data_IF_679493084972
#
_entry.id   IF_679493084972
#
_cell.length_a   1.000
_cell.length_b   1.000
_cell.length_c   1.000
_cell.angle_alpha   90.00
_cell.angle_beta   90.00
_cell.angle_gamma   90.00
#
_symmetry.space_group_name_H-M   'P 1'
#
loop_
_entity.id
_entity.type
_entity.pdbx_description
1 polymer ?
#
# COMPACT_ATOMS: atom_id res chain seq x y z
N UNK A 1 -26.46 -2.00 21.25
CA UNK A 1 -25.93 -2.73 20.26
C UNK A 1 -24.15 -1.19 20.15
N UNK A 2 -24.01 -1.38 20.64
CA UNK A 2 -22.38 -0.42 21.07
C UNK A 2 -21.01 -1.01 21.13
N UNK A 3 -20.54 -2.37 21.11
CA UNK A 3 -19.22 -2.94 21.38
C UNK A 3 -18.72 -3.02 20.04
N UNK A 4 -18.47 -2.32 19.40
CA UNK A 4 -17.59 -3.19 17.60
C UNK A 4 -16.93 -1.10 17.89
N UNK A 5 -17.65 -0.70 18.90
CA UNK A 5 -16.95 0.82 18.80
C UNK A 5 -15.88 1.49 19.60
N UNK A 6 -15.32 0.59 20.41
CA UNK A 6 -14.78 0.22 21.89
C UNK A 6 -13.15 0.46 21.12
N UNK A 7 -12.96 -0.93 20.30
CA UNK A 7 -11.27 -1.09 20.11
C UNK A 7 -10.69 -0.51 18.73
N UNK A 8 -11.70 0.32 18.02
CA UNK A 8 -10.91 1.04 16.61
C UNK A 8 -11.00 2.63 17.60
N UNK A 9 -11.61 2.88 18.05
CA UNK A 9 -11.04 4.16 19.22
C UNK A 9 -10.57 4.28 19.91
N UNK A 10 -10.19 3.15 20.75
CA UNK A 10 -8.97 2.71 21.43
C UNK A 10 -7.43 2.82 21.00
N UNK A 11 -7.93 2.11 19.84
CA UNK A 11 -6.41 1.68 18.99
C UNK A 11 -5.77 3.45 18.12
N UNK A 12 -7.03 4.10 17.80
CA UNK A 12 -6.87 5.59 17.15
C UNK A 12 -6.32 6.37 17.87
N UNK A 13 -6.90 6.41 19.59
CA UNK A 13 -6.92 7.03 20.72
C UNK A 13 -4.97 7.21 21.12
N UNK A 14 -5.00 5.37 21.16
CA UNK A 14 -3.63 5.27 21.60
C UNK A 14 -2.47 5.47 21.05
N UNK A 15 -2.76 5.53 19.35
CA UNK A 15 -1.63 5.60 18.46
C UNK A 15 -1.76 7.81 18.55
N UNK A 16 -2.71 8.30 18.87
CA UNK A 16 -2.72 9.72 18.93
C UNK A 16 -1.86 10.40 20.16
N UNK A 17 -2.33 9.26 21.76
CA UNK A 17 -1.84 9.91 22.79
C UNK A 17 0.15 9.53 22.63
N UNK A 18 0.31 8.44 21.61
CA UNK A 18 1.47 8.00 21.63
C UNK A 18 2.47 9.22 20.62
N UNK A 19 1.73 9.28 19.76
CA UNK A 19 1.93 10.47 18.77
C UNK A 19 2.70 11.64 19.84
N UNK A 20 1.39 12.32 20.58
CA UNK A 20 1.49 13.63 21.23
C UNK A 20 2.56 13.24 22.36
N UNK A 21 3.04 12.15 23.25
CA UNK A 21 3.71 11.92 23.75
C UNK A 21 5.74 12.08 23.41
N UNK A 22 5.62 11.53 21.83
CA UNK A 22 6.67 11.70 21.10
C UNK A 22 7.07 12.91 20.77
N UNK A 23 6.25 13.97 20.26
CA UNK A 23 6.43 15.43 19.97
C UNK A 23 6.68 16.23 21.20
N UNK A 24 5.96 15.84 22.61
CA UNK A 24 6.03 16.28 23.58
C UNK A 24 7.97 16.20 24.18
N UNK A 25 7.96 15.02 23.80
CA UNK A 25 9.48 14.38 24.39
C UNK A 25 10.64 14.78 23.29
N UNK A 26 10.42 14.69 21.97
CA UNK A 26 10.89 15.34 20.85
C UNK A 26 10.54 16.26 20.01
N UNK A 27 10.29 17.98 20.87
CA UNK A 27 10.37 18.87 19.84
C UNK A 27 10.39 18.79 18.56
N UNK A 28 11.53 18.05 18.13
CA UNK A 28 11.80 18.16 16.89
C UNK A 28 11.00 16.82 15.73
N UNK A 29 10.26 15.98 16.32
CA UNK A 29 10.31 14.61 16.09
C UNK A 29 8.89 15.35 14.88
N UNK A 30 9.06 15.06 13.72
CA UNK A 30 7.89 14.91 12.48
C UNK A 30 6.83 13.26 12.36
N UNK A 31 6.45 13.80 13.46
CA UNK A 31 5.42 12.56 13.09
C UNK A 31 3.76 13.34 13.88
N UNK A 32 2.38 12.33 12.76
CA UNK A 32 1.85 12.95 12.80
C UNK A 32 0.77 11.87 12.40
N UNK A 33 -1.03 12.42 12.71
CA UNK A 33 -2.01 11.31 12.37
C UNK A 33 -2.73 11.72 11.66
N UNK A 34 -3.99 11.42 10.89
CA UNK A 34 -4.73 12.08 10.07
C UNK A 34 -5.76 12.51 11.07
N UNK A 35 -6.00 13.39 10.95
CA UNK A 35 -7.57 14.28 11.60
C UNK A 35 -8.88 13.10 11.61
N UNK A 36 -9.22 13.23 10.01
CA UNK A 36 -10.47 12.35 9.65
C UNK A 36 -9.88 11.09 8.77
N UNK A 37 -9.63 10.11 9.65
CA UNK A 37 -9.69 8.97 9.36
C UNK A 37 -11.03 8.01 8.40
N UNK A 38 -10.41 7.03 7.84
CA UNK A 38 -11.33 6.41 6.87
C UNK A 38 -11.18 4.93 6.85
N UNK A 39 -12.40 4.03 7.44
CA UNK A 39 -12.53 2.49 7.35
C UNK A 39 -11.74 2.01 6.39
N UNK A 40 -11.32 1.66 6.27
CA UNK A 40 -10.53 0.77 5.12
C UNK A 40 -10.65 -0.87 5.46
N UNK A 41 -11.43 -1.17 3.87
CA UNK A 41 -11.54 -2.75 3.71
C UNK A 41 -11.02 -3.01 2.47
N UNK A 42 -10.57 -4.53 2.75
CA UNK A 42 -9.19 -5.19 2.19
C UNK A 42 -9.95 -5.41 1.18
N UNK A 43 -9.26 -5.05 -0.28
CA UNK A 43 -9.62 -5.08 -2.05
C UNK A 43 -10.38 -3.69 -2.27
N UNK A 44 -10.85 -3.48 -1.63
CA UNK A 44 -11.94 -2.09 -1.98
C UNK A 44 -10.42 -0.45 -1.83
N UNK A 45 -11.32 0.37 -2.93
CA UNK A 45 -10.63 1.71 -2.94
C UNK A 45 -9.78 2.69 -1.63
N UNK A 46 -11.12 2.51 -0.49
CA UNK A 46 -10.35 2.46 0.37
C UNK A 46 -8.97 2.52 0.92
N UNK A 47 -8.43 1.23 0.66
CA UNK A 47 -6.71 0.91 0.70
C UNK A 47 -6.06 2.13 0.28
N UNK A 48 -6.41 2.30 -1.48
CA UNK A 48 -5.61 3.38 -2.29
C UNK A 48 -5.78 4.53 -1.46
N UNK A 49 -7.24 5.15 -1.33
CA UNK A 49 -7.85 6.35 -0.53
C UNK A 49 -7.14 6.42 0.64
N UNK A 50 -6.66 5.74 2.17
CA UNK A 50 -5.93 6.11 3.08
C UNK A 50 -4.75 6.67 2.22
N UNK A 51 -3.55 6.14 1.56
CA UNK A 51 -2.58 6.27 1.04
C UNK A 51 -2.51 7.29 0.56
N UNK A 52 -3.57 8.26 0.15
CA UNK A 52 -3.98 9.55 -0.78
C UNK A 52 -3.81 10.39 0.37
N UNK A 53 -4.52 10.28 1.28
CA UNK A 53 -4.50 11.26 2.73
C UNK A 53 -3.46 11.04 3.19
N UNK A 54 -3.00 9.96 3.34
CA UNK A 54 -1.43 10.32 4.08
C UNK A 54 -0.41 11.15 2.61
N UNK A 55 -0.10 11.17 1.70
CA UNK A 55 0.11 12.21 0.86
C UNK A 55 -0.70 13.28 0.91
N UNK A 56 -1.42 13.52 0.97
CA UNK A 56 -2.15 14.64 1.03
C UNK A 56 -1.46 16.15 2.23
N UNK A 57 -1.52 15.12 3.68
CA UNK A 57 -1.03 15.39 4.76
C UNK A 57 0.58 15.65 5.04
N UNK A 58 1.19 14.85 4.34
CA UNK A 58 2.65 14.56 4.47
C UNK A 58 3.48 16.15 3.33
N UNK A 59 2.28 16.54 1.99
CA UNK A 59 2.80 17.25 1.45
C UNK A 59 2.04 18.64 1.63
N UNK A 60 1.12 18.62 2.92
CA UNK A 60 0.61 19.99 3.65
C UNK A 60 1.89 20.09 5.09
N UNK A 61 2.81 19.42 5.20
CA UNK A 61 3.59 20.11 6.06
C UNK A 61 4.75 20.68 5.63
N UNK A 62 5.30 21.31 6.36
CA UNK A 62 6.33 22.31 6.37
C UNK A 62 7.70 21.50 6.49
N UNK A 63 8.09 20.34 6.04
CA UNK A 63 8.79 19.05 6.23
C UNK A 63 9.78 19.05 4.44
N UNK A 64 10.77 19.11 4.44
CA UNK A 64 11.80 18.80 3.50
C UNK A 64 11.95 17.09 3.10
N UNK A 65 10.90 16.32 2.85
CA UNK A 65 11.02 14.95 2.49
C UNK A 65 11.05 15.02 1.09
N UNK A 66 11.95 13.68 0.48
CA UNK A 66 12.41 13.40 -0.88
C UNK A 66 11.46 11.86 -1.66
N UNK A 67 11.47 11.09 -0.72
CA UNK A 67 10.63 9.55 -1.01
C UNK A 67 9.84 9.09 0.11
N UNK A 68 8.36 9.29 -0.37
CA UNK A 68 7.50 8.64 0.71
C UNK A 68 7.53 6.77 0.39
N UNK A 69 7.65 6.37 1.55
CA UNK A 69 7.44 4.91 1.41
C UNK A 69 6.12 4.64 2.34
N UNK A 70 5.49 3.87 2.46
CA UNK A 70 4.39 3.30 2.36
C UNK A 70 3.73 1.74 3.00
N UNK A 71 5.00 1.59 4.30
CA UNK A 71 4.14 0.20 4.85
C UNK A 71 3.07 -0.05 5.53
N UNK A 72 2.39 -1.16 5.78
CA UNK A 72 1.63 -1.84 6.66
C UNK A 72 1.70 -1.77 8.13
N UNK A 73 0.69 -1.69 9.04
CA UNK A 73 1.10 -2.62 10.54
C UNK A 73 1.76 -4.05 10.10
N UNK A 74 2.32 -4.28 9.73
CA UNK A 74 2.28 -6.60 9.71
C UNK A 74 3.28 -6.51 8.60
N UNK A 75 4.18 -5.46 8.53
CA UNK A 75 5.81 -4.85 7.84
C UNK A 75 6.21 -4.61 9.00
N UNK A 76 7.54 -5.13 9.13
CA UNK A 76 9.04 -4.62 9.43
C UNK A 76 10.20 -4.08 8.34
N UNK A 77 10.78 -3.66 9.13
CA UNK A 77 12.28 -3.20 8.51
C UNK A 77 13.16 -4.39 7.94
N UNK A 78 13.49 -4.99 7.31
CA UNK A 78 14.60 -5.75 7.19
C UNK A 78 16.10 -5.08 7.20
N UNK A 79 16.28 -3.80 7.52
CA UNK A 79 17.52 -3.41 7.73
C UNK A 79 17.13 -1.76 8.76
N UNK A 80 18.68 -1.20 9.30
CA UNK A 80 18.02 -0.25 9.79
C UNK A 80 17.73 0.85 8.96
N UNK A 81 17.53 2.57 9.64
CA UNK A 81 16.62 3.21 8.76
C UNK A 81 17.92 4.14 7.98
N UNK A 82 18.95 3.75 8.69
CA UNK A 82 20.52 4.63 8.34
C UNK A 82 20.92 3.87 6.69
N UNK A 83 20.35 2.54 6.71
CA UNK A 83 20.45 1.81 5.59
C UNK A 83 19.54 2.06 4.30
N UNK A 84 18.36 2.36 5.07
CA UNK A 84 17.04 1.98 4.18
C UNK A 84 17.43 3.37 3.68
N UNK A 85 17.77 4.72 4.33
CA UNK A 85 18.17 5.97 3.68
C UNK A 85 18.87 6.04 2.58
N UNK A 86 19.63 5.40 2.36
CA UNK A 86 21.09 5.19 1.95
C UNK A 86 20.97 4.66 0.46
N UNK A 87 20.03 3.45 0.44
CA UNK A 87 19.10 2.91 -0.55
C UNK A 87 18.32 3.45 -1.26
N UNK A 88 17.35 4.00 -0.38
CA UNK A 88 16.70 5.52 -1.47
C UNK A 88 17.06 5.86 -2.44
N UNK A 89 18.02 6.69 -1.91
CA UNK A 89 19.34 7.56 -2.83
C UNK A 89 19.54 7.20 -3.68
N UNK A 90 19.43 6.29 -3.76
CA UNK A 90 19.90 5.30 -5.08
C UNK A 90 19.06 4.83 -6.34
N UNK A 91 18.14 5.29 -5.78
CA UNK A 91 16.69 5.23 -6.69
C UNK A 91 16.18 6.70 -6.10
N UNK A 92 16.38 8.05 -7.66
CA UNK A 92 15.69 8.96 -7.30
C UNK A 92 13.92 8.92 -7.67
N UNK A 93 14.18 8.11 -8.93
CA UNK A 93 12.88 8.02 -9.64
C UNK A 93 11.56 7.33 -9.36
N UNK A 94 12.21 6.82 -7.59
CA UNK A 94 11.44 5.67 -7.15
C UNK A 94 11.59 4.78 -7.69
N UNK A 95 10.92 3.24 -6.87
CA UNK A 95 10.72 1.99 -6.41
C UNK A 95 9.11 1.68 -7.07
N UNK A 96 8.56 1.34 -7.88
CA UNK A 96 7.24 0.90 -8.31
C UNK A 96 7.22 0.05 -9.16
N UNK A 97 6.74 -1.32 -8.90
CA UNK A 97 6.98 -2.66 -10.29
C UNK A 97 5.69 -2.18 -10.94
N UNK A 98 5.98 -2.99 -12.19
CA UNK A 98 4.67 -2.77 -13.53
C UNK A 98 4.66 -3.50 -14.47
N UNK A 99 3.52 -4.28 -14.19
CA UNK A 99 3.58 -5.92 -15.09
C UNK A 99 2.47 -5.85 -16.02
N UNK A 100 2.26 -6.81 -16.99
CA UNK A 100 1.51 -6.93 -17.80
C UNK A 100 0.00 -7.26 -16.73
N UNK A 101 -1.43 -6.95 -17.07
CA UNK A 101 -2.26 -7.91 -16.39
C UNK A 101 -2.25 -9.14 -16.77
N UNK A 102 -2.11 -10.04 -15.72
CA UNK A 102 -2.61 -11.57 -16.16
C UNK A 102 -4.17 -12.02 -16.47
N UNK A 103 -4.47 -12.19 -17.45
CA UNK A 103 -6.05 -12.72 -18.47
C UNK A 103 -6.83 -13.00 -17.10
N UNK A 104 -6.38 -13.79 -16.06
CA UNK A 104 -7.59 -14.37 -15.06
C UNK A 104 -7.79 -12.87 -14.14
N UNK A 105 -6.76 -11.95 -14.00
CA UNK A 105 -6.69 -10.36 -12.96
C UNK A 105 -7.79 -9.55 -13.57
N UNK A 106 -8.07 -9.81 -15.12
CA UNK A 106 -9.06 -8.58 -15.98
C UNK A 106 -9.93 -8.17 -15.27
N UNK A 107 -10.94 -9.15 -14.69
CA UNK A 107 -12.48 -9.27 -14.28
C UNK A 107 -11.89 -8.06 -12.72
N UNK A 108 -10.77 -7.77 -12.45
CA UNK A 108 -10.89 -7.09 -11.20
C UNK A 108 -11.17 -5.52 -11.28
N UNK A 109 -11.20 -5.15 -12.44
CA UNK A 109 -10.93 -3.78 -13.26
C UNK A 109 -12.16 -3.19 -14.56
N UNK A 110 -12.49 -4.62 -14.90
CA UNK A 110 -13.48 -4.76 -16.06
C UNK A 110 -14.36 -5.18 -15.13
N UNK A 111 -14.91 -5.33 -13.98
CA UNK A 111 -16.35 -5.86 -13.42
C UNK A 111 -16.41 -4.28 -12.34
N UNK A 112 -17.52 -4.13 -12.13
CA UNK A 112 -17.42 -3.14 -10.73
C UNK A 112 -17.85 -3.65 -9.67
N UNK A 113 -17.32 -3.57 -8.46
CA UNK A 113 -17.23 -3.97 -7.40
C UNK A 113 -18.35 -2.99 -6.12
N UNK A 114 -18.90 -3.60 -4.95
CA UNK A 114 -19.81 -3.13 -3.88
C UNK A 114 -19.72 -3.75 -2.79
N UNK A 115 -19.45 -2.47 -1.98
CA UNK A 115 -19.41 -3.00 -0.48
C UNK A 115 -21.03 -3.46 0.24
N UNK A 116 -20.78 -4.63 0.19
CA UNK A 116 -22.07 -5.58 0.85
C UNK A 116 -22.10 -5.25 2.42
N UNK A 117 -23.03 -5.57 3.53
CA UNK A 117 -22.99 -5.57 4.50
C UNK A 117 -23.31 -7.25 4.82
N UNK A 118 -21.75 -7.25 5.99
CA UNK A 118 -21.95 -8.72 6.29
C UNK A 118 -21.88 -9.11 7.50
N UNK A 119 -22.62 -8.15 8.39
CA UNK A 119 -22.59 -8.52 9.92
C UNK A 119 -23.05 -7.19 10.23
N UNK A 120 -23.13 -7.28 11.78
CA UNK A 120 -23.67 -5.98 12.19
C UNK A 120 -23.12 -5.02 12.72
N UNK A 121 -22.39 -4.68 12.57
CA UNK A 121 -21.00 -3.63 12.61
C UNK A 121 -21.12 -2.67 11.34
N UNK A 122 -21.53 -1.63 11.43
CA UNK A 122 -20.60 -0.91 10.17
C UNK A 122 -19.18 -1.18 9.24
N UNK A 123 -18.18 -1.46 10.01
CA UNK A 123 -17.16 -2.39 9.92
C UNK A 123 -17.15 -3.66 9.27
N UNK A 124 -18.49 -4.30 9.33
CA UNK A 124 -18.65 -5.61 8.93
C UNK A 124 -19.07 -5.70 7.31
N UNK A 125 -18.17 -5.07 6.77
CA UNK A 125 -18.70 -4.98 5.50
C UNK A 125 -17.65 -5.93 4.10
N UNK A 126 -18.19 -6.55 3.18
CA UNK A 126 -17.68 -7.48 2.50
C UNK A 126 -17.65 -6.65 1.04
N UNK A 127 -16.27 -6.85 0.39
CA UNK A 127 -16.30 -6.96 -1.29
C UNK A 127 -17.25 -7.86 -2.03
N UNK A 128 -18.51 -7.12 -2.69
CA UNK A 128 -18.64 -8.46 -3.52
C UNK A 128 -18.33 -7.94 -5.28
N UNK A 129 -17.74 -8.90 -5.50
CA UNK A 129 -17.72 -8.56 -7.18
C UNK A 129 -18.93 -8.36 -8.56
N UNK A 130 -19.83 -7.61 -9.24
CA UNK A 130 -20.86 -7.57 -9.33
C UNK A 130 -20.83 -7.45 -10.80
N UNK A 131 -21.91 -8.02 -11.83
CA UNK A 131 -21.99 -8.60 -13.05
C UNK A 131 -21.78 -7.30 -13.81
N UNK A 132 -22.12 -6.10 -13.41
CA UNK A 132 -21.75 -4.66 -13.97
C UNK A 132 -20.55 -4.36 -14.80
N UNK A 133 -20.53 -4.40 -15.84
CA UNK A 133 -19.18 -3.97 -16.45
C UNK A 133 -18.78 -3.29 -16.73
N UNK A 134 -17.54 -1.83 -16.81
CA UNK A 134 -17.20 -1.01 -16.33
C UNK A 134 -17.22 -0.35 -17.52
N UNK A 135 -16.86 0.30 -17.81
CA UNK A 135 -16.81 1.18 -19.21
C UNK A 135 -14.81 1.59 -18.89
N UNK A 136 -14.66 1.58 -20.51
CA UNK A 136 -13.40 1.38 -20.81
C UNK A 136 -12.54 2.52 -19.85
N UNK A 137 -11.11 2.20 -19.23
CA UNK A 137 -10.30 3.18 -18.63
C UNK A 137 -10.08 4.44 -19.49
N UNK A 138 -10.12 5.74 -18.50
CA UNK A 138 -9.93 6.73 -19.31
C UNK A 138 -8.88 7.35 -20.29
N UNK A 139 -8.61 8.38 -21.66
CA UNK A 139 -7.91 8.08 -22.29
C UNK A 139 -7.29 7.22 -23.16
N UNK A 140 -7.91 5.72 -23.07
CA UNK A 140 -7.32 4.59 -23.98
C UNK A 140 -5.96 4.12 -22.99
N UNK A 141 -5.92 4.27 -21.87
CA UNK A 141 -4.92 3.72 -20.94
C UNK A 141 -4.71 2.43 -21.15
N UNK A 142 -3.56 1.52 -20.85
CA UNK A 142 -3.33 0.38 -20.11
C UNK A 142 -3.44 0.02 -18.77
N UNK A 143 -4.39 -0.37 -18.22
CA UNK A 143 -4.05 -1.12 -17.02
C UNK A 143 -2.93 -1.98 -16.63
N UNK A 144 -2.32 -1.79 -15.80
CA UNK A 144 -0.87 -2.40 -15.49
C UNK A 144 -1.60 -2.88 -14.21
N UNK A 145 -0.32 -3.61 -13.74
CA UNK A 145 -0.56 -4.38 -12.23
C UNK A 145 0.63 -3.99 -11.59
N UNK A 146 0.64 -4.22 -9.97
CA UNK A 146 1.84 -3.70 -9.71
C UNK A 146 1.67 -4.04 -8.16
N UNK A 147 2.59 -3.72 -7.46
CA UNK A 147 2.79 -3.96 -5.45
C UNK A 147 1.95 -2.85 -5.17
N UNK A 148 1.18 -3.09 -3.93
CA UNK A 148 0.93 -2.03 -3.20
C UNK A 148 1.61 -1.13 -2.70
N UNK A 149 2.75 -1.53 -2.30
CA UNK A 149 3.70 -0.99 -1.69
C UNK A 149 4.90 -0.18 -2.43
N UNK A 150 5.17 0.79 -2.31
CA UNK A 150 5.77 1.73 -3.10
C UNK A 150 6.49 3.00 -3.01
N UNK A 151 7.75 3.30 -3.41
CA UNK A 151 8.38 4.50 -3.02
C UNK A 151 7.99 5.38 -3.76
N UNK A 152 7.77 6.71 -3.49
CA UNK A 152 7.70 7.82 -4.73
C UNK A 152 8.12 8.95 -4.21
N UNK A 153 8.89 9.38 -5.52
CA UNK A 153 9.36 11.04 -5.41
C UNK A 153 8.12 11.66 -4.80
N UNK A 154 8.39 12.98 -4.71
CA UNK A 154 7.86 13.76 -3.70
C UNK A 154 7.58 14.28 -5.02
N UNK A 155 7.95 14.44 -6.41
CA UNK A 155 6.97 14.72 -7.59
C UNK A 155 6.04 14.10 -8.34
N UNK A 156 6.57 13.05 -8.04
CA UNK A 156 5.33 11.95 -8.34
C UNK A 156 4.48 11.70 -7.29
N UNK A 157 4.45 12.57 -5.96
CA UNK A 157 2.99 12.52 -5.02
C UNK A 157 2.61 13.81 -5.46
N UNK A 158 2.95 14.79 -5.88
CA UNK A 158 2.46 15.63 -6.56
C UNK A 158 1.69 15.52 -7.96
N UNK A 159 2.15 15.20 -8.97
CA UNK A 159 1.79 14.49 -9.91
C UNK A 159 -0.10 13.87 -9.27
N UNK A 160 0.18 12.57 -8.78
CA UNK A 160 -0.60 12.14 -8.31
C UNK A 160 -1.84 12.67 -7.55
N UNK A 161 -1.61 13.95 -6.76
CA UNK A 161 -2.28 14.53 -6.21
C UNK A 161 -3.44 15.60 -7.29
N UNK A 162 -2.54 16.32 -8.38
CA UNK A 162 -2.59 17.58 -8.52
C UNK A 162 -3.27 17.00 -10.24
N UNK A 163 -2.87 16.15 -11.11
CA UNK A 163 -3.08 16.01 -12.29
C UNK A 163 -4.35 15.29 -12.14
N UNK A 164 -5.19 16.42 -13.65
CA UNK A 164 -6.60 15.66 -13.76
C UNK A 164 -6.86 14.01 -14.36
N UNK A 165 -5.51 13.59 -14.80
CA UNK A 165 -5.34 12.35 -15.50
C UNK A 165 -5.52 11.17 -14.53
N UNK A 166 -4.43 11.75 -12.85
CA UNK A 166 -4.53 10.67 -11.80
C UNK A 166 -6.00 11.03 -11.30
N UNK A 167 -6.74 11.99 -11.14
CA UNK A 167 -7.80 11.94 -10.56
C UNK A 167 -8.82 11.68 -11.14
N UNK A 168 -8.61 11.34 -12.83
CA UNK A 168 -9.93 10.57 -13.40
C UNK A 168 -9.60 9.08 -13.60
N UNK A 169 -8.13 8.53 -13.26
CA UNK A 169 -8.34 7.46 -13.18
C UNK A 169 -8.42 6.81 -11.77
N UNK A 170 -8.25 7.58 -10.91
CA UNK A 170 -8.57 7.30 -9.36
C UNK A 170 -10.16 6.94 -9.40
N UNK A 171 -10.94 8.08 -10.14
CA UNK A 171 -12.51 7.90 -10.41
C UNK A 171 -12.78 6.80 -11.26
N UNK A 172 -12.09 6.50 -11.29
CA UNK A 172 -12.36 5.42 -12.61
C UNK A 172 -12.20 3.67 -11.84
N UNK A 173 -10.88 3.87 -10.66
CA UNK A 173 -11.08 2.58 -10.12
C UNK A 173 -11.66 2.48 -8.98
N UNK A 174 -12.54 3.85 -8.63
CA UNK A 174 -13.65 3.76 -7.20
C UNK A 174 -14.10 2.63 -7.29
N UNK A 175 -14.72 1.62 -8.04
CA UNK A 175 -15.65 0.60 -8.16
C UNK A 175 -14.66 -0.86 -8.65
N UNK A 176 -13.38 -0.27 -8.93
CA UNK A 176 -12.49 -1.88 -9.20
C UNK A 176 -12.04 -2.52 -7.61
N UNK A 177 -11.84 -4.13 -8.17
CA UNK A 177 -11.16 -4.50 -7.34
C UNK A 177 -9.79 -4.57 -6.75
N UNK A 178 -9.27 -4.52 -5.76
CA UNK A 178 -7.84 -4.10 -5.40
C UNK A 178 -6.74 -3.27 -6.60
N UNK A 179 -7.52 -2.08 -6.02
CA UNK A 179 -7.19 -0.82 -7.79
C UNK A 179 -6.02 -0.30 -6.88
N UNK A 180 -5.27 -0.59 -5.68
CA UNK A 180 -4.19 -0.10 -5.36
C UNK A 180 -2.56 -1.15 -6.00
N UNK A 181 -3.19 -2.18 -6.45
CA UNK A 181 -2.33 -3.06 -7.04
C UNK A 181 -2.77 -2.99 -9.21
N UNK A 182 -3.10 -1.61 -8.80
CA UNK A 182 -3.09 -1.09 -10.40
C UNK A 182 -2.91 0.86 -10.38
N UNK A 183 -3.11 1.19 -9.64
CA UNK A 183 -2.97 2.44 -10.16
C UNK A 183 -1.55 3.09 -9.77
N UNK A 184 -0.90 2.89 -9.42
CA UNK A 184 0.70 3.62 -9.03
C UNK A 184 1.16 2.76 -10.82
N UNK A 185 1.36 1.54 -10.80
CA UNK A 185 2.03 0.93 -11.78
C UNK A 185 1.06 1.81 -13.91
N UNK A 186 0.27 2.04 -13.06
CA UNK A 186 -0.43 2.44 -14.94
C UNK A 186 0.07 4.02 -14.51
N UNK A 187 0.00 4.47 -13.28
CA UNK A 187 0.58 6.25 -13.33
C UNK A 187 2.09 6.49 -13.91
N UNK A 188 2.79 5.24 -13.44
CA UNK A 188 4.15 5.44 -14.22
C UNK A 188 4.08 5.23 -15.59
N UNK A 189 3.68 4.36 -15.86
CA UNK A 189 3.79 3.63 -17.61
C UNK A 189 3.35 5.13 -18.59
N UNK A 190 2.17 5.77 -17.98
CA UNK A 190 1.64 6.90 -18.79
C UNK A 190 2.96 8.01 -18.74
N UNK A 191 3.65 8.16 -17.46
CA UNK A 191 4.47 9.44 -17.62
C UNK A 191 5.76 8.72 -18.16
N UNK A 192 5.93 8.04 -19.18
CA UNK A 192 7.38 7.23 -19.58
C UNK A 192 6.46 6.43 -21.15
N UNK A 193 5.76 7.53 -21.55
CA UNK A 193 5.13 7.20 -23.32
C UNK A 193 3.95 6.27 -22.66
N UNK A 194 3.56 5.40 -22.23
CA UNK A 194 2.62 4.36 -22.20
C UNK A 194 1.14 4.90 -22.49
N UNK A 195 0.60 4.43 -23.61
CA UNK A 195 -0.50 3.74 -23.62
C UNK A 195 -0.57 2.58 -24.00
N UNK A 196 0.61 1.29 -24.32
CA UNK A 196 0.85 -0.07 -24.58
C UNK A 196 1.26 -0.83 -23.28
N UNK A 197 0.55 -1.98 -23.64
CA UNK A 197 1.39 -3.04 -22.87
C UNK A 197 2.78 -3.11 -23.08
N UNK A 198 3.66 -2.35 -21.88
CA UNK A 198 5.22 -3.14 -22.02
C UNK A 198 5.65 -3.56 -20.97
N UNK A 199 6.37 -4.84 -20.98
CA UNK A 199 6.85 -5.64 -20.00
C UNK A 199 7.96 -4.96 -19.49
N UNK A 200 8.19 -3.67 -18.87
CA UNK A 200 9.24 -3.10 -18.29
C UNK A 200 9.66 -3.07 -16.87
N UNK A 201 10.53 -3.64 -16.45
CA UNK A 201 10.83 -3.29 -14.93
C UNK A 201 11.25 -1.87 -14.67
N UNK A 202 10.16 -1.20 -13.59
CA UNK A 202 10.17 0.34 -12.92
C UNK A 202 10.76 -0.08 -11.82
N UNK A 203 10.93 -0.70 -11.45
CA UNK A 203 12.12 -0.87 -9.89
C UNK A 203 13.32 -0.38 -9.91
N UNK A 204 14.06 -1.19 -11.17
CA UNK A 204 15.55 -0.76 -11.54
C UNK A 204 15.57 -1.23 -10.42
N UNK A 205 15.76 -2.78 -10.35
CA UNK A 205 16.26 -3.61 -9.18
C UNK A 205 15.67 -3.41 -7.75
N UNK A 206 14.63 -2.55 -7.67
CA UNK A 206 14.40 -1.82 -6.15
C UNK A 206 13.56 -3.15 -5.22
N UNK A 207 13.25 -3.06 -5.01
CA UNK A 207 12.20 -3.66 -3.90
C UNK A 207 11.89 -3.02 -2.57
N UNK A 208 10.64 -2.93 -2.34
CA UNK A 208 10.07 -2.02 -1.32
C UNK A 208 9.69 -2.93 -0.47
N UNK A 209 8.95 -4.27 -0.81
CA UNK A 209 8.38 -5.35 0.13
C UNK A 209 8.57 -6.70 0.00
N UNK A 210 9.25 -7.44 0.60
CA UNK A 210 9.12 -8.70 0.54
C UNK A 210 8.18 -9.22 1.24
N UNK A 211 7.67 -10.45 0.42
CA UNK A 211 6.76 -11.52 0.82
C UNK A 211 6.71 -13.03 0.39
N UNK A 212 6.86 -14.22 1.08
CA UNK A 212 7.18 -15.33 0.45
C UNK A 212 5.88 -15.74 0.11
N UNK A 213 5.14 -16.40 -0.67
CA UNK A 213 3.78 -17.03 -1.46
C UNK A 213 3.74 -18.54 -1.15
N UNK A 214 2.91 -19.35 -1.15
CA UNK A 214 3.12 -20.54 -0.98
C UNK A 214 3.47 -21.45 0.19
N UNK A 215 3.40 -22.66 0.20
CA UNK A 215 3.46 -23.18 1.21
C UNK A 215 4.80 -23.94 1.78
N UNK A 216 5.67 -23.41 0.82
CA UNK A 216 7.52 -23.72 0.84
C UNK A 216 7.82 -22.65 1.94
N UNK A 217 9.03 -23.12 2.58
CA UNK A 217 10.04 -22.51 3.38
C UNK A 217 9.32 -21.28 4.30
N UNK A 218 8.37 -21.74 4.80
CA UNK A 218 7.45 -20.98 6.15
C UNK A 218 7.70 -21.45 7.33
N UNK A 219 8.62 -20.44 8.19
CA UNK A 219 8.62 -21.70 9.59
C UNK A 219 7.49 -21.08 10.48
N UNK A 220 7.17 -19.82 10.27
CA UNK A 220 5.86 -19.46 10.83
C UNK A 220 4.83 -20.10 10.32
N UNK A 221 3.47 -19.47 9.73
CA UNK A 221 2.32 -19.83 9.52
C UNK A 221 1.56 -19.31 7.80
N UNK A 222 1.47 -19.86 7.16
CA UNK A 222 0.89 -19.28 6.06
C UNK A 222 -0.57 -18.98 6.42
N UNK A 223 -0.91 -17.72 5.51
CA UNK A 223 -2.47 -17.41 6.01
C UNK A 223 -2.47 -17.18 4.69
N UNK A 224 -3.44 -17.01 3.89
CA UNK A 224 -4.70 -16.98 3.37
C UNK A 224 -2.88 -16.71 1.64
N UNK A 225 -2.32 -17.68 1.62
CA UNK A 225 -1.39 -17.86 0.37
C UNK A 225 -0.17 -17.05 0.64
N UNK A 226 0.21 -16.45 2.28
CA UNK A 226 1.24 -15.46 2.17
C UNK A 226 1.88 -16.25 3.80
N UNK A 227 3.13 -16.26 3.72
CA UNK A 227 3.78 -16.97 4.68
C UNK A 227 3.65 -15.40 6.30
N UNK A 228 3.59 -15.69 7.49
CA UNK A 228 3.44 -14.94 8.38
C UNK A 228 4.87 -15.33 9.34
N UNK A 229 6.13 -14.43 9.36
CA UNK A 229 6.95 -15.30 9.17
C UNK A 229 7.08 -16.38 11.08
N UNK A 230 8.13 -16.38 10.80
CA UNK A 230 8.44 -17.38 12.29
C UNK A 230 9.98 -17.08 12.57
N UNK A 231 10.40 -17.53 13.98
CA UNK A 231 11.82 -17.58 14.38
C UNK A 231 12.97 -17.61 13.72
N UNK A 232 12.60 -18.92 12.96
CA UNK A 232 13.30 -19.81 12.21
C UNK A 232 13.59 -19.40 10.54
N UNK A 233 12.60 -18.06 10.50
CA UNK A 233 13.01 -17.28 8.85
C UNK A 233 13.90 -16.57 9.07
N UNK A 234 14.18 -15.49 10.07
CA UNK A 234 14.51 -14.30 10.30
C UNK A 234 16.20 -14.27 9.36
N UNK A 235 16.94 -15.25 10.04
CA UNK A 235 18.15 -15.59 9.09
C UNK A 235 18.50 -15.40 7.63
N UNK A 236 17.17 -16.04 7.30
CA UNK A 236 17.15 -16.20 5.41
C UNK A 236 16.65 -14.22 4.77
N UNK A 237 16.01 -13.76 5.81
CA UNK A 237 15.21 -12.46 5.86
C UNK A 237 16.48 -11.76 5.88
N UNK A 238 17.33 -11.92 6.30
CA UNK A 238 18.19 -10.65 7.31
C UNK A 238 19.19 -10.66 6.26
N UNK A 239 19.55 -11.77 5.48
CA UNK A 239 20.19 -12.02 4.17
C UNK A 239 19.78 -11.33 2.88
N UNK A 240 18.52 -10.95 2.71
CA UNK A 240 18.33 -10.46 2.04
C UNK A 240 18.35 -9.02 1.59
N UNK A 241 19.26 -8.49 0.87
CA UNK A 241 20.19 -7.18 0.29
C UNK A 241 19.44 -6.20 -0.30
N UNK A 242 18.15 -6.47 -0.70
CA UNK A 242 17.40 -5.98 -1.34
C UNK A 242 16.11 -4.96 -1.85
N UNK A 243 15.44 -5.82 -0.61
CA UNK A 243 14.17 -5.33 0.01
C UNK A 243 14.55 -4.50 1.00
N UNK A 244 13.53 -3.88 0.86
CA UNK A 244 13.16 -2.44 2.55
C UNK A 244 12.43 -3.19 3.71
N UNK A 245 11.79 -3.86 3.49
CA UNK A 245 10.76 -4.46 4.51
C UNK A 245 10.51 -5.92 4.28
N UNK A 246 9.97 -6.47 5.47
CA UNK A 246 9.25 -7.52 4.72
C UNK A 246 7.65 -8.20 5.41
N UNK A 247 6.48 -8.86 4.41
CA UNK A 247 5.57 -9.28 5.37
C UNK A 247 5.41 -10.38 4.84
N UNK A 248 4.72 -10.90 6.22
CA UNK A 248 3.75 -10.66 7.34
C UNK A 248 4.71 -11.10 8.55
N UNK A 249 4.60 -9.89 9.76
CA UNK A 249 4.82 -10.59 10.61
C UNK A 249 3.41 -10.62 11.37
N UNK A 250 3.46 -11.20 12.33
CA UNK A 250 1.85 -11.19 13.30
C UNK A 250 2.35 -12.07 14.58
N UNK A 251 2.04 -11.08 16.00
CA UNK A 251 2.03 -11.93 17.21
C UNK A 251 1.53 -13.06 17.40
N UNK A 252 0.11 -13.50 16.92
CA UNK A 252 -0.43 -14.30 16.88
C UNK A 252 0.06 -15.68 16.46
N UNK A 253 1.07 -15.16 15.77
CA UNK A 253 2.08 -16.75 14.77
C UNK A 253 2.80 -16.31 15.78
N UNK A 254 3.74 -15.95 15.73
CA UNK A 254 4.97 -15.96 16.40
C UNK A 254 5.39 -14.56 16.42
N UNK A 255 5.16 -14.10 18.10
CA UNK A 255 5.16 -12.98 19.01
C UNK A 255 7.34 -12.60 19.07
N UNK A 256 8.11 -13.89 18.71
CA UNK A 256 9.55 -13.73 19.32
C UNK A 256 10.32 -13.46 17.74
N UNK A 257 9.77 -13.37 16.52
CA UNK A 257 9.87 -12.81 15.16
C UNK A 257 9.94 -11.57 14.73
#
# INVERSE_FOLDING_TARGET
>A
VWFCWRFLCQVHSAVAHLVKCYQWKYSGATIFTVKNPLAVYWGHYSVLQADLKCMQLLRSKNVQWRILVNPAATELPLKPISNIRKYLKTFPNGIIDSFSVPKGNKYRFNLSVELQQAGSSFFDRRITVTDKVKNLPPANITIRKGSKNVALPRELVDFILDSQFSHGLLKWLEDSLVPDEHFYSTIMTILKNGTQDLNTDFTHGGCVRLSWWGRGNCSGKNIRGVCNFGLGDLSELHKNRNCLFANKFNLQVDPLA
#
